data_IF_358491444223
#
_entry.id   IF_358491444223
#
_cell.length_a   1.000
_cell.length_b   1.000
_cell.length_c   1.000
_cell.angle_alpha   90.00
_cell.angle_beta   90.00
_cell.angle_gamma   90.00
#
_symmetry.space_group_name_H-M   'P 1'
#
loop_
_entity.id
_entity.type
_entity.pdbx_description
1 polymer ?
#
# COMPACT_ATOMS: atom_id res chain seq x y z
N UNK A 1 26.36 -19.69 10.52
CA UNK A 1 26.15 -19.78 9.10
C UNK A 1 24.96 -18.53 8.58
N UNK A 2 25.29 -17.73 7.81
CA UNK A 2 24.80 -16.59 7.75
C UNK A 2 23.06 -17.39 6.73
N UNK A 3 22.32 -17.08 7.55
CA UNK A 3 21.15 -17.41 6.50
C UNK A 3 20.54 -16.68 4.87
N UNK A 4 20.18 -17.39 4.10
CA UNK A 4 20.04 -16.34 3.10
C UNK A 4 18.21 -15.94 3.01
N UNK A 5 18.11 -14.85 1.88
CA UNK A 5 16.52 -14.13 2.44
C UNK A 5 16.08 -14.98 1.16
N UNK A 6 14.29 -15.72 1.79
CA UNK A 6 13.69 -16.36 0.95
C UNK A 6 12.54 -15.12 0.10
N UNK A 7 12.32 -15.61 -0.79
CA UNK A 7 11.21 -14.78 -1.53
C UNK A 7 10.22 -15.12 -1.70
N UNK A 8 9.29 -15.23 -0.97
CA UNK A 8 7.69 -16.27 -1.08
C UNK A 8 6.62 -15.22 -2.12
N UNK A 9 6.47 -15.48 -3.43
CA UNK A 9 6.51 -14.68 -4.56
C UNK A 9 7.57 -13.57 -5.34
N UNK A 10 7.35 -14.73 -6.90
CA UNK A 10 8.52 -13.75 -7.58
C UNK A 10 7.60 -12.99 -8.55
N UNK A 11 7.09 -12.49 -8.30
CA UNK A 11 5.98 -11.42 -9.49
C UNK A 11 7.08 -10.31 -9.70
N UNK A 12 6.37 -9.19 -9.92
CA UNK A 12 6.74 -7.60 -10.13
C UNK A 12 7.56 -7.55 -8.91
N UNK A 13 7.45 -7.21 -7.61
CA UNK A 13 8.27 -6.47 -7.36
C UNK A 13 9.32 -7.95 -6.31
N UNK A 14 9.17 -9.04 -6.43
CA UNK A 14 10.05 -9.54 -6.01
C UNK A 14 11.10 -9.70 -6.78
N UNK A 15 10.72 -9.59 -8.07
CA UNK A 15 11.83 -9.84 -9.29
C UNK A 15 12.47 -8.31 -9.16
N UNK A 16 12.01 -7.27 -9.37
CA UNK A 16 12.57 -5.79 -9.14
C UNK A 16 13.74 -5.89 -7.88
N UNK A 17 12.80 -6.18 -6.81
CA UNK A 17 13.75 -6.16 -5.55
C UNK A 17 15.28 -7.11 -5.59
N UNK A 18 15.30 -8.41 -5.82
CA UNK A 18 16.14 -8.93 -6.53
C UNK A 18 17.18 -8.62 -7.18
N UNK A 19 16.68 -8.14 -8.57
CA UNK A 19 17.83 -7.61 -9.68
C UNK A 19 18.35 -5.91 -8.87
N UNK A 20 17.38 -5.02 -8.47
CA UNK A 20 18.05 -3.82 -7.38
C UNK A 20 19.25 -4.13 -6.65
N UNK A 21 19.11 -5.14 -5.96
CA UNK A 21 19.60 -5.62 -5.08
C UNK A 21 21.03 -6.36 -5.48
N UNK A 22 21.41 -7.31 -6.52
CA UNK A 22 21.80 -8.08 -7.01
C UNK A 22 21.98 -9.26 -5.87
N UNK A 23 20.75 -9.92 -5.96
CA UNK A 23 20.56 -11.12 -4.42
C UNK A 23 21.03 -12.27 -5.09
N UNK A 24 21.89 -12.19 -6.75
CA UNK A 24 22.07 -13.77 -7.22
C UNK A 24 23.03 -14.61 -5.61
N UNK A 25 22.62 -15.84 -5.83
CA UNK A 25 22.91 -16.63 -4.56
C UNK A 25 22.93 -16.16 -3.50
N UNK A 26 22.07 -15.17 -2.45
CA UNK A 26 22.11 -14.48 -1.49
C UNK A 26 20.73 -14.84 -0.85
N UNK A 27 19.68 -14.89 -2.18
CA UNK A 27 17.87 -14.83 -2.16
C UNK A 27 18.15 -16.24 -2.30
N UNK A 28 16.48 -16.79 -2.40
CA UNK A 28 15.98 -17.99 -2.89
C UNK A 28 14.92 -17.85 -3.17
N UNK A 29 13.83 -17.66 -4.04
CA UNK A 29 12.80 -17.45 -4.58
C UNK A 29 11.80 -18.86 -4.54
N UNK A 30 10.80 -18.98 -4.38
CA UNK A 30 9.41 -19.79 -4.49
C UNK A 30 8.41 -19.24 -5.26
N UNK A 31 7.65 -19.50 -6.09
CA UNK A 31 6.35 -19.20 -6.91
C UNK A 31 5.64 -19.81 -6.92
N UNK A 32 4.07 -20.08 -7.49
CA UNK A 32 3.48 -21.46 -7.73
C UNK A 32 3.53 -21.02 -9.23
N UNK A 33 3.61 -20.22 -9.60
CA UNK A 33 3.67 -19.93 -11.15
C UNK A 33 5.17 -20.04 -11.33
N UNK A 34 4.87 -21.46 -12.49
CA UNK A 34 6.23 -22.10 -12.96
C UNK A 34 7.27 -21.39 -13.64
N UNK A 35 6.58 -20.41 -14.56
CA UNK A 35 6.95 -19.27 -15.75
C UNK A 35 8.45 -18.59 -14.76
N UNK A 36 8.04 -17.72 -13.47
CA UNK A 36 8.81 -17.26 -12.74
C UNK A 36 10.06 -17.83 -12.55
N UNK A 37 10.30 -18.80 -12.87
CA UNK A 37 11.75 -19.76 -12.96
C UNK A 37 12.49 -19.34 -13.87
N UNK A 38 12.26 -19.04 -14.98
CA UNK A 38 12.84 -18.22 -16.04
C UNK A 38 13.58 -17.02 -15.44
N UNK A 39 12.33 -15.68 -15.18
CA UNK A 39 12.77 -14.63 -14.57
C UNK A 39 13.68 -14.70 -12.82
N UNK A 40 13.56 -15.85 -12.52
CA UNK A 40 14.84 -16.41 -11.70
C UNK A 40 16.05 -16.87 -11.97
N UNK A 41 16.06 -17.32 -12.85
CA UNK A 41 17.37 -17.46 -13.69
C UNK A 41 18.11 -16.61 -14.08
N UNK A 42 17.31 -15.71 -14.98
CA UNK A 42 17.68 -14.73 -15.30
C UNK A 42 18.52 -13.68 -14.54
N UNK A 43 18.36 -13.59 -13.51
CA UNK A 43 18.47 -13.00 -12.19
C UNK A 43 20.09 -13.52 -11.57
N UNK A 44 20.02 -14.87 -11.61
CA UNK A 44 20.49 -14.91 -11.02
C UNK A 44 20.62 -16.19 -9.35
N UNK A 45 19.13 -15.96 -9.24
CA UNK A 45 18.04 -16.21 -8.07
C UNK A 45 17.49 -17.59 -8.07
N UNK A 46 18.54 -18.49 -7.10
CA UNK A 46 17.72 -19.46 -7.45
C UNK A 46 16.97 -20.14 -6.94
N UNK A 47 15.68 -20.54 -7.79
CA UNK A 47 13.95 -20.77 -7.96
C UNK A 47 14.07 -22.41 -7.34
N UNK A 48 13.30 -21.92 -5.90
CA UNK A 48 13.12 -23.32 -5.05
C UNK A 48 11.94 -24.25 -5.76
N UNK A 49 11.92 -25.34 -5.96
CA UNK A 49 10.68 -26.37 -6.37
C UNK A 49 9.09 -26.60 -5.59
N UNK A 50 9.76 -26.29 -4.28
CA UNK A 50 8.79 -25.79 -3.10
C UNK A 50 8.85 -24.94 -2.51
N UNK A 51 8.05 -24.75 -1.21
CA UNK A 51 7.92 -23.37 -0.46
C UNK A 51 8.94 -23.72 0.62
N UNK A 52 8.85 -24.91 0.79
CA UNK A 52 9.69 -25.39 2.43
C UNK A 52 10.95 -25.48 1.60
N UNK A 53 11.80 -25.73 0.48
CA UNK A 53 13.32 -25.45 0.22
C UNK A 53 13.42 -24.40 -0.01
N UNK A 54 12.48 -22.84 -0.18
CA UNK A 54 12.81 -21.95 -0.09
C UNK A 54 12.65 -21.33 1.54
N UNK A 55 12.27 -21.53 2.18
CA UNK A 55 12.46 -21.42 3.47
C UNK A 55 12.93 -22.05 4.27
N UNK A 56 13.83 -23.39 4.40
CA UNK A 56 14.56 -23.93 4.57
C UNK A 56 16.10 -22.94 5.19
N UNK A 57 16.35 -22.64 6.37
CA UNK A 57 17.79 -22.20 6.91
C UNK A 57 17.25 -20.77 6.32
N UNK A 58 16.07 -19.94 6.08
CA UNK A 58 15.58 -18.67 5.67
C UNK A 58 15.61 -18.09 6.62
N UNK A 59 16.47 -16.79 7.13
CA UNK A 59 16.46 -15.90 8.26
C UNK A 59 15.70 -14.64 8.13
N UNK A 60 15.18 -14.23 6.52
CA UNK A 60 14.84 -13.24 6.87
C UNK A 60 13.47 -13.59 5.27
N UNK A 61 12.50 -13.77 5.38
CA UNK A 61 11.39 -13.70 4.57
C UNK A 61 10.70 -12.86 3.87
N UNK A 62 10.52 -12.48 2.71
CA UNK A 62 9.86 -11.36 2.30
C UNK A 62 8.89 -12.17 1.61
N UNK A 63 7.38 -11.58 1.74
CA UNK A 63 6.29 -12.28 1.43
C UNK A 63 5.36 -11.30 0.49
N UNK A 64 5.84 -12.10 -0.72
CA UNK A 64 5.17 -10.67 -1.74
C UNK A 64 3.98 -11.57 -2.85
N UNK A 65 2.93 -12.11 -2.26
CA UNK A 65 2.22 -12.75 -2.59
C UNK A 65 0.71 -11.37 -3.34
N UNK A 66 -0.37 -12.21 -3.89
CA UNK A 66 -1.59 -11.30 -3.91
C UNK A 66 -1.91 -11.36 -2.74
N UNK A 67 -3.03 -10.22 -3.22
CA UNK A 67 -3.54 -9.94 -1.62
C UNK A 67 -4.63 -11.19 -1.01
N UNK A 68 -5.14 -11.73 -2.19
CA UNK A 68 -6.05 -13.02 -1.74
C UNK A 68 -5.40 -14.28 -1.13
N UNK A 69 -4.61 -14.29 -1.84
CA UNK A 69 -3.56 -15.76 -1.12
C UNK A 69 -2.60 -15.19 0.39
N UNK A 70 -2.48 -13.84 0.81
CA UNK A 70 -1.50 -13.72 2.00
C UNK A 70 -1.70 -14.48 3.31
N UNK A 71 -2.96 -14.47 3.84
CA UNK A 71 -3.23 -14.92 4.73
C UNK A 71 -2.94 -16.87 4.60
N UNK A 72 -3.62 -17.37 3.54
CA UNK A 72 -3.39 -18.64 3.48
C UNK A 72 -1.79 -19.25 3.33
N UNK A 73 -0.92 -18.37 2.33
CA UNK A 73 0.33 -18.87 2.43
C UNK A 73 0.87 -18.52 3.75
N UNK A 74 0.82 -17.55 4.35
CA UNK A 74 1.53 -17.47 5.75
C UNK A 74 0.93 -18.44 7.08
N UNK A 75 -0.46 -18.60 6.50
CA UNK A 75 -0.92 -20.17 7.18
C UNK A 75 0.32 -21.63 7.05
N UNK A 76 -0.21 -21.79 5.57
CA UNK A 76 0.73 -23.27 5.09
C UNK A 76 2.02 -22.73 5.26
N UNK A 77 2.41 -22.06 5.75
CA UNK A 77 4.01 -22.17 5.26
C UNK A 77 4.13 -21.10 6.66
N UNK A 78 3.76 -21.18 7.69
CA UNK A 78 4.20 -20.89 9.16
C UNK A 78 4.97 -22.43 9.91
N UNK A 79 4.49 -23.72 9.44
CA UNK A 79 5.10 -24.93 10.61
C UNK A 79 6.51 -25.06 9.65
N UNK A 80 6.93 -24.61 8.16
CA UNK A 80 8.16 -24.76 7.79
C UNK A 80 8.78 -23.40 7.81
N UNK A 81 8.66 -22.42 8.73
CA UNK A 81 9.88 -21.58 8.89
C UNK A 81 11.22 -22.10 10.39
N UNK A 82 12.20 -21.45 9.92
CA UNK A 82 12.97 -22.07 11.27
C UNK A 82 13.05 -20.81 12.36
N UNK A 83 12.96 -21.58 13.19
CA UNK A 83 12.81 -20.32 14.96
C UNK A 83 13.65 -18.91 14.75
N UNK A 84 12.54 -17.93 14.86
CA UNK A 84 13.67 -16.57 15.19
C UNK A 84 13.63 -16.06 13.65
N UNK A 85 13.11 -16.57 12.27
CA UNK A 85 12.82 -15.98 11.31
C UNK A 85 12.02 -14.91 11.09
N UNK A 86 12.35 -14.09 10.39
CA UNK A 86 11.32 -12.80 10.32
C UNK A 86 11.11 -12.86 9.09
N UNK A 87 9.38 -13.22 9.09
CA UNK A 87 8.17 -13.05 8.28
C UNK A 87 8.32 -11.82 7.78
N UNK A 88 8.36 -11.39 6.71
CA UNK A 88 8.28 -9.62 6.65
C UNK A 88 7.12 -9.66 5.55
N UNK A 89 5.71 -9.25 5.60
CA UNK A 89 4.63 -9.62 5.09
C UNK A 89 4.45 -7.85 4.36
N UNK A 90 4.93 -7.88 2.73
CA UNK A 90 4.94 -6.79 2.46
C UNK A 90 3.37 -6.67 1.58
N UNK A 91 2.61 -7.57 2.07
CA UNK A 91 1.20 -7.50 0.68
C UNK A 91 0.43 -6.87 1.32
N UNK A 92 -0.04 -6.12 0.22
CA UNK A 92 -1.64 -4.90 0.49
C UNK A 92 -2.88 -5.66 1.21
N UNK A 93 -3.08 -5.72 2.11
CA UNK A 93 -4.15 -5.98 2.65
C UNK A 93 -4.43 -5.56 3.96
N UNK A 94 -6.08 -5.99 4.47
CA UNK A 94 -6.41 -5.21 5.82
C UNK A 94 -5.52 -5.61 6.86
N UNK A 95 -5.34 -4.52 8.26
CA UNK A 95 -4.72 -4.91 9.65
C UNK A 95 -5.03 -6.25 9.94
N UNK A 96 -6.70 -6.30 9.60
CA UNK A 96 -7.13 -7.21 10.70
C UNK A 96 -6.66 -8.61 9.57
N UNK A 97 -6.13 -8.92 8.56
CA UNK A 97 -5.68 -9.82 7.81
C UNK A 97 -4.55 -10.08 8.36
N UNK A 98 -3.61 -8.81 8.71
CA UNK A 98 -2.12 -8.77 9.03
C UNK A 98 -2.31 -9.70 10.45
N UNK A 99 -2.69 -9.09 11.24
CA UNK A 99 -3.01 -9.69 12.51
C UNK A 99 -3.29 -11.27 12.90
N UNK A 100 -3.88 -11.91 11.88
CA UNK A 100 -4.33 -13.00 11.62
C UNK A 100 -3.29 -13.81 11.36
N UNK A 101 -2.43 -13.68 9.53
CA UNK A 101 -1.23 -13.88 10.03
C UNK A 101 -0.16 -13.56 10.64
N UNK A 102 -0.41 -12.75 11.42
CA UNK A 102 1.03 -12.73 12.48
C UNK A 102 0.48 -13.93 13.35
N UNK A 103 -1.12 -13.65 14.45
CA UNK A 103 -1.02 -14.89 14.93
C UNK A 103 -0.54 -16.56 14.49
N UNK A 104 -0.71 -16.29 12.91
CA UNK A 104 -0.37 -18.17 12.73
C UNK A 104 1.54 -18.27 12.47
N UNK A 105 1.64 -17.22 12.13
CA UNK A 105 3.57 -17.09 12.03
C UNK A 105 3.89 -17.29 13.57
N UNK A 106 3.52 -16.94 14.61
CA UNK A 106 4.07 -16.42 16.04
C UNK A 106 3.81 -18.38 16.28
N UNK A 107 2.92 -19.15 16.26
CA UNK A 107 2.81 -20.04 16.66
C UNK A 107 3.76 -21.21 16.31
N UNK A 108 4.59 -21.05 15.62
CA UNK A 108 5.81 -21.41 14.94
C UNK A 108 6.91 -21.02 15.54
N UNK A 109 6.73 -19.95 16.50
CA UNK A 109 8.69 -19.38 16.82
C UNK A 109 9.24 -18.36 15.94
N UNK A 110 8.76 -17.91 14.68
CA UNK A 110 8.88 -16.95 14.37
C UNK A 110 8.11 -15.86 14.07
N UNK A 111 8.87 -14.88 13.50
CA UNK A 111 8.48 -13.37 14.14
C UNK A 111 8.02 -12.31 12.79
N UNK A 112 6.55 -12.50 13.17
CA UNK A 112 5.76 -11.81 12.14
C UNK A 112 5.84 -9.87 11.86
N UNK A 113 6.09 -9.41 10.90
CA UNK A 113 6.57 -8.28 10.28
C UNK A 113 5.50 -7.40 9.22
N UNK A 114 4.85 -6.75 10.05
CA UNK A 114 3.69 -5.89 8.86
C UNK A 114 4.66 -4.99 8.07
N UNK A 115 4.87 -4.81 6.95
CA UNK A 115 5.67 -4.41 5.90
C UNK A 115 4.72 -3.50 4.96
N UNK A 116 4.36 -2.44 5.07
CA UNK A 116 3.59 -1.80 4.20
C UNK A 116 4.42 -0.59 3.02
N UNK A 117 4.57 -0.89 2.14
CA UNK A 117 4.86 -0.69 0.25
C UNK A 117 4.45 0.32 0.03
N UNK A 118 4.93 1.85 0.06
CA UNK A 118 4.06 3.00 0.04
C UNK A 118 4.06 3.45 -1.46
N UNK A 119 4.94 3.07 -2.31
CA UNK A 119 4.73 3.13 -3.86
C UNK A 119 4.59 1.72 -4.48
N UNK A 120 4.60 2.15 -5.95
CA UNK A 120 4.97 1.55 -6.88
C UNK A 120 6.85 1.09 -6.81
N UNK A 121 6.97 -0.04 -6.96
CA UNK A 121 8.63 -0.66 -6.83
C UNK A 121 9.08 0.02 -7.80
N UNK A 122 8.05 -0.02 -8.96
CA UNK A 122 9.37 0.70 -10.04
C UNK A 122 8.90 2.64 -9.85
N UNK A 123 10.07 3.13 -10.03
CA UNK A 123 10.96 3.22 -10.61
C UNK A 123 11.89 3.51 -8.78
N UNK A 124 11.57 3.41 -7.60
CA UNK A 124 12.14 3.81 -6.37
C UNK A 124 12.59 2.51 -6.51
N UNK A 125 12.63 1.29 -7.16
CA UNK A 125 13.11 -0.24 -6.48
C UNK A 125 13.54 -0.24 -4.80
N UNK A 126 14.68 -0.62 -4.10
CA UNK A 126 14.95 -0.49 -2.98
C UNK A 126 14.98 0.78 -2.21
N UNK A 127 14.84 2.07 -2.52
CA UNK A 127 14.41 2.93 -2.40
C UNK A 127 13.25 3.40 -2.21
N UNK A 128 12.21 2.37 -2.11
CA UNK A 128 10.69 2.51 -1.76
C UNK A 128 10.30 2.95 -0.84
N UNK A 129 9.12 3.29 -0.23
CA UNK A 129 9.11 3.83 1.33
C UNK A 129 8.72 2.25 1.77
N UNK A 130 9.55 2.46 2.90
CA UNK A 130 8.55 0.98 3.84
C UNK A 130 8.34 1.67 5.49
N UNK A 131 7.04 0.88 5.40
CA UNK A 131 6.42 1.26 6.80
C UNK A 131 6.46 -0.05 7.46
N UNK A 132 7.08 0.11 8.75
CA UNK A 132 6.79 -1.44 9.57
C UNK A 132 6.67 -1.40 10.94
N UNK A 133 5.79 -2.41 11.58
CA UNK A 133 4.87 -2.26 12.30
C UNK A 133 5.01 -3.89 12.98
N UNK A 134 4.79 -4.41 14.33
CA UNK A 134 4.76 -5.13 15.11
C UNK A 134 6.05 -4.93 16.02
N UNK A 135 5.82 -6.54 17.08
CA UNK A 135 7.34 -6.55 18.16
C UNK A 135 8.74 -6.88 17.52
N UNK A 136 8.77 -7.25 16.17
CA UNK A 136 10.06 -7.19 15.26
C UNK A 136 10.23 -6.37 14.28
N UNK A 137 9.67 -5.17 14.54
CA UNK A 137 9.57 -4.13 13.25
C UNK A 137 11.15 -3.60 13.23
N UNK A 138 12.10 -3.29 14.50
CA UNK A 138 13.03 -3.01 14.53
C UNK A 138 14.34 -3.97 13.89
N UNK A 139 14.50 -5.36 14.51
CA UNK A 139 15.24 -6.16 13.84
C UNK A 139 15.08 -6.59 12.45
N UNK A 140 13.70 -6.06 11.62
CA UNK A 140 13.45 -6.32 10.31
C UNK A 140 13.76 -4.88 9.90
N UNK A 141 13.75 -3.92 9.96
CA UNK A 141 14.35 -2.73 9.60
C UNK A 141 15.63 -2.80 9.62
N UNK A 142 16.50 -3.62 10.19
CA UNK A 142 17.94 -3.95 10.56
C UNK A 142 18.02 -4.51 9.04
N UNK A 143 17.73 -5.92 9.63
CA UNK A 143 17.49 -6.94 8.58
C UNK A 143 17.54 -6.20 6.80
N UNK A 144 16.33 -5.96 6.85
CA UNK A 144 15.89 -5.15 5.44
C UNK A 144 16.97 -3.94 4.87
N UNK A 145 17.50 -3.67 5.70
CA UNK A 145 19.02 -2.48 5.94
C UNK A 145 20.34 -3.01 4.93
N UNK A 146 20.38 -4.28 5.85
CA UNK A 146 21.43 -5.00 5.03
C UNK A 146 20.96 -5.98 3.54
N UNK A 147 19.75 -6.08 3.25
CA UNK A 147 19.47 -6.39 1.96
C UNK A 147 18.96 -5.66 1.17
N UNK A 148 19.43 -4.14 1.49
CA UNK A 148 19.72 -3.29 0.58
C UNK A 148 18.54 -1.77 0.54
N UNK A 149 17.57 -2.13 1.58
CA UNK A 149 16.47 -1.30 1.32
C UNK A 149 16.52 -0.25 2.32
N UNK A 150 16.60 1.11 1.34
CA UNK A 150 17.37 2.83 2.15
C UNK A 150 16.08 3.55 3.04
N UNK A 151 14.88 3.31 2.17
CA UNK A 151 13.73 3.92 2.98
C UNK A 151 12.92 3.58 4.21
N UNK A 152 13.25 2.95 4.98
CA UNK A 152 12.39 2.17 5.99
C UNK A 152 12.19 3.27 7.35
N UNK A 153 11.09 3.02 8.11
CA UNK A 153 10.28 3.40 8.82
C UNK A 153 9.92 2.68 9.98
N UNK A 154 9.96 2.33 11.19
CA UNK A 154 9.38 1.72 12.06
C UNK A 154 8.26 2.58 12.27
N UNK A 155 6.81 1.91 12.80
CA UNK A 155 6.12 3.20 13.29
C UNK A 155 4.85 2.78 14.07
N UNK A 156 5.28 1.84 14.60
CA UNK A 156 4.91 1.13 16.26
C UNK A 156 5.55 -0.54 16.23
N UNK A 157 4.79 -0.80 17.51
CA UNK A 157 4.88 -2.67 17.88
C UNK A 157 3.44 -2.99 17.56
N UNK A 158 2.41 -2.49 17.20
CA UNK A 158 1.56 -2.93 16.76
C UNK A 158 0.93 -4.10 15.46
N UNK A 159 1.33 -4.61 15.16
CA UNK A 159 0.58 -5.40 13.84
C UNK A 159 -0.33 -4.97 13.22
N UNK A 160 -0.62 -4.63 12.28
CA UNK A 160 -2.11 -3.71 11.39
C UNK A 160 -1.55 -2.48 11.61
N UNK A 161 -0.83 -1.77 12.22
CA UNK A 161 -0.12 -0.30 11.99
C UNK A 161 -0.36 0.48 10.67
N UNK A 162 1.12 -0.31 10.58
CA UNK A 162 1.94 0.19 8.98
C UNK A 162 0.66 -0.09 7.49
N UNK A 163 -0.18 -2.06 7.78
CA UNK A 163 -1.11 -1.50 7.18
C UNK A 163 -2.16 -0.69 6.92
N UNK A 164 -2.66 -0.53 8.20
CA UNK A 164 -3.80 0.92 8.61
C UNK A 164 -3.37 2.07 7.74
N UNK A 165 -2.07 2.41 7.81
CA UNK A 165 -1.50 3.86 7.45
C UNK A 165 -1.51 3.65 6.09
N UNK A 166 -1.53 2.64 5.33
CA UNK A 166 -1.03 2.74 3.86
C UNK A 166 -2.80 2.17 3.53
N UNK A 167 -3.49 1.46 4.06
CA UNK A 167 -5.30 1.21 3.40
C UNK A 167 -5.92 2.38 3.91
N UNK A 168 -5.75 3.73 4.67
CA UNK A 168 -6.45 4.45 4.60
C UNK A 168 -5.87 5.54 3.76
N UNK A 169 -4.72 5.75 3.46
CA UNK A 169 -3.60 6.47 2.11
C UNK A 169 -4.91 6.40 1.52
N UNK A 170 -4.82 5.04 0.82
CA UNK A 170 -5.13 4.35 -0.70
C UNK A 170 -6.46 4.91 -0.68
N UNK A 171 -7.49 5.47 0.63
CA UNK A 171 -9.01 5.85 0.05
C UNK A 171 -8.44 7.75 -0.95
N UNK A 172 -7.30 7.92 -0.18
CA UNK A 172 -7.42 9.29 -1.11
C UNK A 172 -6.67 9.31 -2.26
N UNK A 173 -5.82 8.31 -2.74
CA UNK A 173 -4.44 8.43 -3.89
C UNK A 173 -5.98 7.42 -4.99
N UNK A 174 -6.55 6.48 -4.81
CA UNK A 174 -7.50 5.92 -5.87
C UNK A 174 -8.40 6.68 -5.73
N UNK A 175 -9.13 7.39 -5.00
CA UNK A 175 -9.95 8.42 -5.27
C UNK A 175 -9.78 9.26 -6.01
N UNK A 176 -8.93 10.01 -5.72
CA UNK A 176 -8.88 11.11 -6.61
C UNK A 176 -8.30 10.45 -8.86
N UNK A 177 -8.17 9.31 -8.27
CA UNK A 177 -7.88 8.80 -9.68
C UNK A 177 -9.23 8.44 -9.80
N UNK A 178 -10.04 8.15 -9.13
CA UNK A 178 -11.63 7.43 -9.81
C UNK A 178 -12.22 9.02 -9.94
N UNK A 179 -12.05 9.86 -9.22
CA UNK A 179 -12.94 10.87 -9.63
C UNK A 179 -12.18 11.42 -10.50
N UNK A 180 -10.48 11.96 -10.91
CA UNK A 180 -10.21 12.49 -12.01
C UNK A 180 -10.80 11.98 -13.20
N UNK A 181 -10.90 10.28 -13.65
CA UNK A 181 -11.67 9.84 -14.25
C UNK A 181 -12.84 9.62 -14.86
N UNK A 182 -13.64 9.89 -13.73
CA UNK A 182 -15.23 10.35 -14.05
C UNK A 182 -15.43 11.57 -13.94
N UNK A 183 -14.77 12.52 -13.57
CA UNK A 183 -15.06 14.28 -14.71
C UNK A 183 -13.77 13.92 -15.92
N UNK A 184 -12.97 13.37 -16.19
CA UNK A 184 -12.56 13.55 -17.62
C UNK A 184 -13.46 12.68 -18.72
N UNK A 185 -14.64 11.82 -18.08
CA UNK A 185 -15.78 11.10 -19.02
C UNK A 185 -16.33 11.95 -19.61
N UNK A 186 -16.76 12.82 -18.41
CA UNK A 186 -17.64 14.11 -18.65
C UNK A 186 -17.46 14.99 -19.49
N UNK A 187 -16.32 15.88 -19.10
CA UNK A 187 -15.93 16.69 -19.55
C UNK A 187 -14.80 16.19 -21.33
N UNK A 188 -14.78 15.11 -21.41
CA UNK A 188 -14.67 14.47 -23.02
C UNK A 188 -15.64 14.33 -23.84
N UNK A 189 -16.86 14.01 -23.24
CA UNK A 189 -18.37 14.09 -23.82
C UNK A 189 -18.91 15.32 -23.90
N UNK A 190 -18.60 16.06 -23.14
CA UNK A 190 -19.49 17.62 -23.08
C UNK A 190 -18.39 18.82 -24.16
N UNK A 191 -16.84 18.08 -24.60
CA UNK A 191 -16.09 18.37 -25.56
C UNK A 191 -15.51 19.91 -24.77
N UNK A 192 -15.18 19.87 -23.45
CA UNK A 192 -15.04 20.94 -22.70
C UNK A 192 -13.41 20.48 -21.60
N UNK A 193 -13.16 19.57 -21.89
CA UNK A 193 -11.53 18.88 -21.54
C UNK A 193 -10.85 19.77 -20.93
N UNK A 194 -10.19 20.84 -22.51
CA UNK A 194 -9.08 21.79 -21.96
C UNK A 194 -9.49 22.40 -21.11
N UNK A 195 -10.42 23.26 -21.06
CA UNK A 195 -11.21 24.51 -20.40
C UNK A 195 -10.95 23.87 -18.91
N UNK A 196 -11.79 22.95 -18.61
CA UNK A 196 -12.06 22.17 -16.97
C UNK A 196 -10.66 21.76 -16.37
N UNK A 197 -9.42 21.43 -17.33
CA UNK A 197 -8.20 21.39 -16.89
C UNK A 197 -7.58 22.42 -16.46
N UNK A 198 -7.66 23.33 -17.27
CA UNK A 198 -7.06 24.84 -17.08
C UNK A 198 -7.67 25.55 -15.84
N UNK A 199 -8.89 25.56 -16.10
CA UNK A 199 -9.66 26.15 -14.93
C UNK A 199 -9.16 25.53 -13.42
N UNK A 200 -8.83 24.08 -13.31
CA UNK A 200 -8.18 23.12 -12.57
C UNK A 200 -6.96 23.73 -12.26
N UNK A 201 -6.10 23.91 -13.13
CA UNK A 201 -4.45 24.47 -12.49
C UNK A 201 -4.65 25.66 -12.20
N UNK A 202 -5.76 26.77 -12.54
CA UNK A 202 -5.71 27.95 -12.07
C UNK A 202 -5.81 28.14 -10.73
N UNK A 203 -6.64 26.95 -10.27
CA UNK A 203 -7.01 26.63 -8.47
C UNK A 203 -5.96 25.97 -7.96
N UNK A 204 -5.04 25.48 -8.64
CA UNK A 204 -4.55 24.58 -7.74
C UNK A 204 -3.38 25.51 -7.16
N UNK A 205 -3.49 24.93 -5.79
CA UNK A 205 -2.06 25.86 -4.60
C UNK A 205 -1.77 24.62 -4.13
N UNK A 206 -0.19 24.94 -3.91
CA UNK A 206 0.77 23.87 -3.08
C UNK A 206 0.59 24.34 -1.43
N UNK A 207 0.17 23.82 -1.04
CA UNK A 207 -0.62 23.41 0.52
C UNK A 207 -0.28 21.74 0.63
N UNK A 208 0.32 22.07 1.91
CA UNK A 208 0.22 20.69 2.80
C UNK A 208 -0.68 19.74 2.88
N UNK A 209 -0.85 18.49 2.96
CA UNK A 209 -2.07 18.33 3.50
C UNK A 209 -2.36 17.89 4.58
N UNK A 210 -2.16 18.26 5.42
CA UNK A 210 -2.60 19.16 6.73
C UNK A 210 -3.38 20.30 6.90
N UNK A 211 -2.86 21.00 6.24
CA UNK A 211 -3.75 21.97 6.14
C UNK A 211 -5.04 21.65 4.72
N UNK A 212 -5.05 21.04 3.66
CA UNK A 212 -5.24 21.11 3.04
C UNK A 212 -6.87 19.99 3.10
N UNK A 213 -6.39 19.22 4.65
CA UNK A 213 -7.37 18.50 5.10
C UNK A 213 -8.42 19.29 6.28
N UNK A 214 -7.26 19.90 6.84
CA UNK A 214 -7.97 21.03 7.79
C UNK A 214 -9.18 21.45 6.94
N UNK A 215 -8.76 22.76 5.90
CA UNK A 215 -9.78 23.16 4.61
C UNK A 215 -11.10 22.59 4.04
N UNK A 216 -10.40 21.09 4.20
CA UNK A 216 -11.76 20.47 3.45
C UNK A 216 -12.71 20.11 4.60
N UNK A 217 -12.84 19.71 5.74
CA UNK A 217 -13.53 18.84 6.54
C UNK A 217 -14.08 20.35 6.96
N UNK A 218 -13.17 21.31 7.49
CA UNK A 218 -14.09 22.64 7.64
C UNK A 218 -15.10 23.01 6.66
N UNK A 219 -15.22 23.18 5.80
CA UNK A 219 -15.65 23.76 4.66
C UNK A 219 -17.18 22.62 4.46
N UNK A 220 -17.01 21.34 4.59
CA UNK A 220 -17.98 20.21 4.67
C UNK A 220 -19.04 20.57 5.88
N UNK A 221 -18.30 20.73 7.54
CA UNK A 221 -18.75 21.04 8.48
C UNK A 221 -20.12 22.12 8.55
N UNK A 222 -19.21 23.44 7.50
CA UNK A 222 -19.91 24.96 7.56
C UNK A 222 -20.81 25.00 6.09
N UNK A 223 -20.57 24.24 5.48
CA UNK A 223 -21.73 24.36 4.00
C UNK A 223 -21.72 23.40 3.00
N UNK A 224 -21.37 21.83 4.04
CA UNK A 224 -22.13 20.72 3.47
C UNK A 224 -23.33 20.56 2.76
N UNK A 225 -24.41 21.04 3.20
CA UNK A 225 -25.32 20.96 3.15
C UNK A 225 -25.89 21.64 1.41
N UNK A 226 -25.42 23.09 1.29
CA UNK A 226 -25.49 23.53 0.47
C UNK A 226 -24.53 23.16 -0.63
N UNK A 227 -23.37 22.11 -0.43
CA UNK A 227 -22.01 21.52 -1.50
C UNK A 227 -22.96 20.46 -1.96
N UNK A 228 -23.36 19.59 -1.25
CA UNK A 228 -24.42 18.65 -1.67
C UNK A 228 -25.73 18.89 -2.59
N UNK A 229 -26.39 19.71 -2.59
CA UNK A 229 -27.35 20.30 -3.62
C UNK A 229 -26.38 20.41 -4.83
N UNK A 230 -25.67 21.27 -4.88
CA UNK A 230 -24.77 21.58 -5.74
C UNK A 230 -23.68 20.48 -6.52
N UNK A 231 -23.63 19.66 -5.99
CA UNK A 231 -23.16 18.18 -6.22
C UNK A 231 -24.53 17.22 -6.95
N UNK A 232 -25.33 17.76 -6.68
CA UNK A 232 -26.29 16.71 -7.21
C UNK A 232 -26.79 17.35 -8.71
N UNK A 233 -26.43 18.80 -8.68
CA UNK A 233 -26.71 19.40 -10.17
C UNK A 233 -25.43 18.70 -10.83
N UNK A 234 -24.31 18.62 -10.65
CA UNK A 234 -23.29 18.11 -11.07
C UNK A 234 -23.56 16.38 -11.92
N UNK A 235 -24.46 15.48 -10.94
CA UNK A 235 -24.29 14.32 -10.89
C UNK A 235 -25.95 14.32 -12.33
N UNK A 236 -26.95 14.96 -12.06
CA UNK A 236 -27.53 15.39 -13.25
C UNK A 236 -26.62 15.43 -14.43
N UNK A 237 -25.99 16.46 -14.91
CA UNK A 237 -24.94 17.08 -15.78
C UNK A 237 -24.48 15.58 -16.11
N UNK A 238 -23.82 14.43 -15.35
CA UNK A 238 -23.07 13.24 -15.48
C UNK A 238 -24.06 12.39 -16.36
N UNK A 239 -24.94 12.43 -16.10
CA UNK A 239 -26.55 11.57 -16.30
C UNK A 239 -26.49 11.86 -18.04
N UNK A 240 -27.20 13.26 -17.79
CA UNK A 240 -27.27 14.07 -19.21
C UNK A 240 -26.04 13.76 -20.43
N UNK A 241 -24.66 13.33 -19.77
CA UNK A 241 -23.85 12.81 -20.25
C UNK A 241 -23.82 11.38 -20.58
N UNK A 242 -24.32 10.82 -20.29
CA UNK A 242 -24.23 9.47 -20.30
C UNK A 242 -23.42 8.49 -19.80
N UNK A 243 -22.30 9.44 -18.40
CA UNK A 243 -21.56 9.00 -17.61
C UNK A 243 -22.55 9.00 -15.67
N UNK A 244 -21.77 7.12 -15.75
CA UNK A 244 -23.14 7.06 -14.29
C UNK A 244 -22.00 7.95 -13.04
N UNK A 245 -22.47 8.80 -12.22
CA UNK A 245 -22.02 9.29 -11.14
C UNK A 245 -21.77 8.90 -9.55
N UNK A 246 -20.98 7.82 -10.06
CA UNK A 246 -20.45 7.19 -8.78
C UNK A 246 -20.01 7.92 -7.99
N UNK A 247 -18.90 8.48 -8.01
CA UNK A 247 -18.09 9.41 -7.38
C UNK A 247 -18.52 10.32 -6.77
N UNK A 248 -19.11 11.27 -7.71
CA UNK A 248 -20.58 12.36 -7.89
C UNK A 248 -21.48 11.95 -6.45
N UNK A 249 -21.63 11.14 -6.42
CA UNK A 249 -23.04 10.73 -5.54
C UNK A 249 -22.52 9.83 -4.22
N UNK A 250 -21.40 9.67 -4.78
CA UNK A 250 -20.61 9.67 -2.51
C UNK A 250 -20.42 10.61 -2.05
N UNK A 251 -19.86 12.15 -3.26
CA UNK A 251 -19.33 13.15 -2.80
C UNK A 251 -20.95 13.71 -2.16
N UNK A 252 -21.56 13.31 -2.84
CA UNK A 252 -23.24 13.92 -2.22
C UNK A 252 -23.36 13.59 -0.81
N UNK A 253 -23.48 12.64 -0.75
CA UNK A 253 -23.74 11.43 0.92
C UNK A 253 -22.82 12.46 1.83
N UNK A 254 -21.59 12.50 1.06
CA UNK A 254 -20.46 12.59 2.37
C UNK A 254 -20.33 13.99 2.59
N UNK A 255 -20.73 14.85 1.72
CA UNK A 255 -21.10 16.59 2.34
C UNK A 255 -22.76 16.30 2.97
N UNK A 256 -23.21 15.44 2.90
CA UNK A 256 -24.87 16.43 3.86
C UNK A 256 -24.06 15.35 5.11
N UNK A 257 -23.91 14.37 5.03
CA UNK A 257 -23.05 13.39 6.36
C UNK A 257 -22.20 14.73 7.30
N UNK A 258 -21.42 15.27 6.43
CA UNK A 258 -20.71 16.01 7.51
C UNK A 258 -21.16 17.51 7.41
N UNK A 259 -22.41 18.33 7.28
CA UNK A 259 -22.87 19.38 7.33
C UNK A 259 -23.05 19.44 9.11
N UNK A 260 -22.69 20.08 9.22
CA UNK A 260 -22.86 20.18 11.10
C UNK A 260 -21.86 19.58 12.28
N UNK A 261 -21.12 18.93 11.32
CA UNK A 261 -20.80 17.49 12.03
C UNK A 261 -18.70 18.04 11.79
N UNK A 262 -18.61 18.61 12.90
CA UNK A 262 -17.23 19.13 12.64
C UNK A 262 -16.09 17.41 12.91
N UNK A 263 -14.81 16.85 11.73
CA UNK A 263 -14.36 15.67 11.91
C UNK A 263 -13.27 16.75 12.84
N UNK A 264 -12.69 15.97 13.76
CA UNK A 264 -10.91 15.90 14.52
C UNK A 264 -10.10 16.19 13.53
N UNK A 265 -9.63 17.44 13.53
CA UNK A 265 -8.35 17.37 12.24
C UNK A 265 -7.17 17.63 13.18
N UNK A 266 -6.35 15.94 12.75
CA UNK A 266 -5.29 16.08 13.16
C UNK A 266 -3.78 17.24 13.21
N UNK A 267 -3.28 17.94 14.42
CA UNK A 267 -2.63 18.85 14.32
C UNK A 267 -0.84 18.21 13.37
N UNK A 268 -0.58 19.17 12.76
CA UNK A 268 1.23 18.93 12.39
C UNK A 268 2.03 18.32 13.70
N UNK A 269 2.70 17.44 13.35
CA UNK A 269 3.85 17.33 14.79
C UNK A 269 4.52 18.58 14.74
N UNK A 270 4.75 19.51 16.05
CA UNK A 270 5.93 19.76 16.13
C UNK A 270 7.24 19.28 15.63
N UNK A 271 8.09 19.64 14.86
CA UNK A 271 9.91 19.81 14.67
C UNK A 271 9.49 18.51 13.37
N UNK A 272 8.70 18.30 12.58
CA UNK A 272 9.39 18.12 11.28
C UNK A 272 9.27 19.04 10.33
N UNK A 273 10.57 19.37 10.31
CA UNK A 273 11.14 20.40 9.10
C UNK A 273 11.41 19.88 7.78
N UNK A 274 10.57 20.92 6.80
CA UNK A 274 10.59 20.35 5.52
C UNK A 274 12.28 19.84 5.02
#
# INVERSE_FOLDING_TARGET
MAGHIALIGFGEAGSTFARAAGWAGAARAFDIRADRARVAAELGVPFAASAAEALADARLVLSLVTADAALTVAQDYAPLLSPGALWCDMNSVAPETKRAAAAAIKAYDARHVDVAVLAPVEPARLKVPLLLAGDAAEAAADALGVAGFTNRRVVGHEVGRASAIKMIRSVMVKGIEALTAEMMLAATRAGVAEEVLASLDASERPVSWFARAAYNLERMATHGARRAAEMEESARTLIALGVVPMMTNGTVLRQREQAGHPLPTPKKPEGTGA
#
